data_IF_721678877212
#
_entry.id   IF_721678877212
#
_cell.length_a   1.000
_cell.length_b   1.000
_cell.length_c   1.000
_cell.angle_alpha   90.00
_cell.angle_beta   90.00
_cell.angle_gamma   90.00
#
_symmetry.space_group_name_H-M   'P 1'
#
loop_
_entity.id
_entity.type
_entity.pdbx_description
1 polymer ?
#
# COMPACT_ATOMS: atom_id res chain seq x y z
N UNK A 1 -11.65 -3.02 -19.93
CA UNK A 1 -10.79 -4.02 -19.81
C UNK A 1 -10.38 -4.89 -18.76
N UNK A 2 -10.83 -6.01 -18.32
CA UNK A 2 -9.97 -6.57 -17.31
C UNK A 2 -8.95 -6.30 -16.64
N UNK A 3 -8.40 -6.19 -15.29
CA UNK A 3 -7.33 -5.81 -14.68
C UNK A 3 -6.57 -6.87 -14.51
N UNK A 4 -5.73 -6.97 -15.35
CA UNK A 4 -4.04 -7.93 -15.26
C UNK A 4 -3.36 -7.55 -14.21
N UNK A 5 -3.10 -8.74 -12.90
CA UNK A 5 -1.81 -8.76 -12.44
C UNK A 5 -0.73 -9.76 -12.96
N UNK A 6 0.72 -8.87 -12.53
CA UNK A 6 1.81 -10.24 -13.23
C UNK A 6 2.03 -10.93 -11.79
N UNK A 7 1.66 -12.14 -12.09
CA UNK A 7 2.12 -13.62 -11.61
C UNK A 7 3.83 -13.70 -11.20
N UNK A 8 4.39 -13.65 -10.30
CA UNK A 8 6.01 -13.99 -10.31
C UNK A 8 6.25 -15.70 -9.17
N UNK A 9 6.95 -15.68 -9.07
CA UNK A 9 7.75 -16.71 -8.58
C UNK A 9 8.50 -15.82 -6.79
N UNK A 10 8.55 -16.79 -6.00
CA UNK A 10 9.42 -16.73 -4.58
C UNK A 10 10.44 -15.40 -4.68
N UNK A 11 10.73 -15.05 -6.05
CA UNK A 11 11.76 -14.07 -6.05
C UNK A 11 11.82 -12.77 -7.25
N UNK A 12 10.22 -12.39 -7.30
CA UNK A 12 9.79 -11.96 -7.98
C UNK A 12 9.69 -11.83 -9.56
N UNK A 13 10.42 -13.41 -9.90
CA UNK A 13 10.49 -13.51 -11.31
C UNK A 13 9.28 -13.56 -12.08
N UNK A 14 8.62 -12.99 -13.45
CA UNK A 14 7.46 -13.12 -14.04
C UNK A 14 7.50 -14.46 -14.37
N UNK A 15 6.11 -15.14 -13.89
CA UNK A 15 6.04 -16.23 -14.46
C UNK A 15 4.57 -16.64 -15.07
N UNK A 16 4.12 -15.26 -15.11
CA UNK A 16 2.86 -15.61 -16.11
C UNK A 16 1.77 -13.77 -15.62
N UNK A 17 0.83 -13.93 -16.00
CA UNK A 17 -0.01 -12.86 -16.26
C UNK A 17 -1.85 -13.52 -16.18
N UNK A 18 -2.52 -12.51 -15.17
CA UNK A 18 -3.84 -13.35 -14.86
C UNK A 18 -4.79 -12.02 -14.51
N UNK A 19 -5.97 -12.46 -15.07
CA UNK A 19 -7.15 -11.66 -14.63
C UNK A 19 -6.85 -11.40 -13.25
N UNK A 20 -6.79 -10.33 -12.58
CA UNK A 20 -6.90 -9.48 -11.16
C UNK A 20 -7.90 -10.20 -10.31
N UNK A 21 -9.45 -10.38 -10.58
CA UNK A 21 -9.53 -11.38 -9.51
C UNK A 21 -9.85 -12.94 -9.55
N UNK A 22 -9.51 -13.22 -10.52
CA UNK A 22 -9.19 -14.68 -11.10
C UNK A 22 -7.96 -15.23 -10.03
N UNK A 23 -6.62 -14.13 -10.33
CA UNK A 23 -5.78 -14.51 -9.57
C UNK A 23 -6.29 -14.22 -7.69
N UNK A 24 -6.70 -13.57 -7.29
CA UNK A 24 -7.51 -13.61 -5.69
C UNK A 24 -8.18 -14.68 -5.76
N UNK A 25 -9.03 -15.29 -6.57
CA UNK A 25 -10.12 -16.34 -6.12
C UNK A 25 -8.87 -17.78 -6.18
N UNK A 26 -7.98 -17.87 -6.95
CA UNK A 26 -7.30 -18.86 -7.13
C UNK A 26 -5.76 -18.92 -6.02
N UNK A 27 -5.64 -18.24 -5.47
CA UNK A 27 -4.36 -17.09 -4.48
C UNK A 27 -3.06 -17.47 -4.81
N UNK A 28 -3.26 -17.16 -5.70
CA UNK A 28 -2.07 -16.95 -6.65
C UNK A 28 -0.94 -16.09 -6.66
N UNK A 29 0.67 -16.42 -6.56
CA UNK A 29 1.28 -14.94 -5.80
C UNK A 29 1.50 -14.41 -6.67
N UNK A 30 1.08 -12.45 -6.73
CA UNK A 30 1.41 -11.75 -8.18
C UNK A 30 2.07 -10.68 -7.57
N UNK A 31 2.52 -9.79 -8.30
CA UNK A 31 3.12 -8.09 -8.00
C UNK A 31 2.39 -7.51 -7.58
N UNK A 32 2.65 -6.77 -6.57
CA UNK A 32 1.61 -5.31 -5.49
C UNK A 32 2.46 -4.41 -5.36
N UNK A 33 2.18 -3.22 -4.93
CA UNK A 33 2.83 -2.65 -4.48
C UNK A 33 2.40 -1.96 -3.35
N UNK A 34 2.81 -1.14 -2.05
CA UNK A 34 2.02 -0.12 -1.05
C UNK A 34 3.10 1.13 -0.81
N UNK A 35 2.20 2.19 -1.01
CA UNK A 35 2.70 3.73 -1.19
C UNK A 35 2.49 4.16 0.27
N UNK A 36 3.63 4.58 0.90
CA UNK A 36 3.12 5.44 2.41
C UNK A 36 4.05 6.71 2.11
N UNK A 37 3.18 7.94 2.60
CA UNK A 37 3.70 9.09 1.82
C UNK A 37 3.55 9.63 3.75
N UNK A 38 4.47 10.67 3.89
CA UNK A 38 4.62 11.56 5.04
C UNK A 38 4.96 12.81 4.59
N UNK A 39 4.44 13.84 5.24
CA UNK A 39 4.27 15.42 5.51
C UNK A 39 6.00 15.81 6.29
N UNK A 40 6.33 16.59 6.15
CA UNK A 40 7.56 17.78 6.63
C UNK A 40 6.94 17.15 8.11
N UNK A 41 5.88 17.10 8.90
CA UNK A 41 5.69 16.88 10.58
C UNK A 41 6.30 15.23 11.01
N UNK A 42 6.50 14.49 9.55
CA UNK A 42 6.35 13.88 9.78
C UNK A 42 5.31 12.30 10.15
N UNK A 43 4.16 13.02 10.03
CA UNK A 43 3.17 12.01 10.28
C UNK A 43 2.57 11.33 8.67
N UNK A 44 2.10 10.20 8.63
CA UNK A 44 1.83 9.34 7.54
C UNK A 44 0.60 9.46 7.19
N UNK A 45 0.28 10.14 5.82
CA UNK A 45 -0.75 9.42 5.19
C UNK A 45 -1.33 8.74 5.38
N UNK A 46 -2.79 8.59 5.92
CA UNK A 46 -3.88 7.34 5.62
C UNK A 46 -5.30 7.67 4.90
N UNK A 47 -5.49 6.74 4.37
CA UNK A 47 -6.66 7.16 3.72
C UNK A 47 -7.29 5.71 3.86
N UNK A 48 -9.11 6.45 3.74
CA UNK A 48 -10.72 5.37 4.19
C UNK A 48 -10.81 4.56 2.28
N UNK A 49 -10.66 3.21 2.31
CA UNK A 49 -11.53 3.02 0.89
C UNK A 49 -12.89 3.34 1.13
N UNK A 50 -13.17 3.56 -0.55
CA UNK A 50 -14.76 3.69 -0.56
C UNK A 50 -14.86 2.24 -0.24
N UNK A 51 -16.77 2.23 0.21
CA UNK A 51 -17.42 1.34 0.52
C UNK A 51 -17.77 0.61 -0.21
N UNK A 52 -17.82 0.45 -1.35
CA UNK A 52 -17.88 -0.30 -2.58
C UNK A 52 -17.09 -1.14 -3.24
N UNK A 53 -15.78 -1.10 -2.33
CA UNK A 53 -14.57 -2.04 -2.63
C UNK A 53 -14.88 -3.06 -2.21
N UNK A 54 -14.27 -4.21 -3.52
CA UNK A 54 -14.96 -6.41 -3.38
C UNK A 54 -14.57 -6.87 -2.02
N UNK A 55 -13.51 -6.27 -1.30
CA UNK A 55 -12.85 -6.43 -0.14
C UNK A 55 -12.16 -5.31 0.86
N UNK A 56 -12.50 -5.09 1.99
CA UNK A 56 -11.77 -4.21 3.08
C UNK A 56 -12.39 -2.94 3.20
N UNK A 57 -13.57 -2.85 2.62
CA UNK A 57 -14.61 -1.67 2.69
C UNK A 57 -14.67 -0.49 3.65
N UNK A 58 -14.20 0.25 3.43
CA UNK A 58 -14.49 1.20 4.30
C UNK A 58 -13.01 1.50 4.93
N UNK A 59 -12.35 0.08 5.55
CA UNK A 59 -11.20 0.18 6.04
C UNK A 59 -10.03 1.41 5.94
N UNK A 60 -9.06 1.76 6.84
CA UNK A 60 -8.39 2.32 6.81
C UNK A 60 -7.00 2.03 6.04
N UNK A 61 -6.07 2.14 5.90
CA UNK A 61 -4.44 1.72 5.08
C UNK A 61 -4.06 2.83 4.76
N UNK A 62 -2.75 2.44 4.34
CA UNK A 62 -1.88 3.44 3.64
C UNK A 62 -1.85 4.48 2.45
N UNK A 63 -1.14 5.15 2.13
CA UNK A 63 -1.61 5.77 0.94
C UNK A 63 -2.62 5.73 -0.16
N UNK A 64 -1.85 4.44 -0.96
CA UNK A 64 -1.87 3.33 -2.20
C UNK A 64 -1.45 2.02 -2.00
N UNK A 65 -2.29 1.34 -2.53
CA UNK A 65 -2.26 -0.61 -2.69
C UNK A 65 -2.77 -0.42 -3.82
N UNK A 66 -1.60 -1.66 -4.84
CA UNK A 66 -2.63 -1.70 -5.77
C UNK A 66 -1.43 -2.70 -6.72
N UNK A 67 -1.75 -2.68 -7.77
CA UNK A 67 -0.61 -3.68 -8.76
C UNK A 67 0.08 -2.94 -9.99
N UNK A 68 1.09 -3.32 -10.58
CA UNK A 68 1.80 -2.79 -11.85
C UNK A 68 1.21 -3.44 -13.06
N UNK A 69 0.51 -3.24 -14.23
CA UNK A 69 -0.02 -3.52 -15.11
C UNK A 69 1.24 -4.27 -15.86
N UNK A 70 0.86 -5.44 -16.50
CA UNK A 70 1.80 -6.24 -17.62
C UNK A 70 2.64 -4.81 -18.53
N UNK A 71 3.85 -5.63 -18.21
CA UNK A 71 5.19 -4.62 -18.33
C UNK A 71 5.50 -3.20 -18.17
N UNK A 72 4.56 -2.72 -17.15
CA UNK A 72 4.48 -1.47 -16.51
C UNK A 72 5.96 -1.59 -15.07
N UNK A 73 6.95 -0.30 -15.43
CA UNK A 73 7.55 -0.42 -14.21
C UNK A 73 6.71 -0.55 -13.16
N UNK A 74 7.23 -1.51 -11.43
CA UNK A 74 6.43 -1.07 -10.31
C UNK A 74 6.44 0.45 -9.93
N UNK A 75 7.41 0.64 -9.90
CA UNK A 75 7.20 2.39 -9.52
C UNK A 75 6.28 3.24 -9.99
N UNK A 76 6.60 3.33 -11.57
CA UNK A 76 5.71 4.06 -12.16
C UNK A 76 4.09 3.89 -11.69
N UNK A 77 3.97 2.40 -11.64
CA UNK A 77 2.69 2.29 -11.32
C UNK A 77 2.21 2.74 -10.37
N UNK A 78 3.24 3.16 -9.24
CA UNK A 78 2.73 3.36 -7.79
C UNK A 78 2.49 4.38 -7.88
N UNK A 79 3.56 5.98 -9.00
CA UNK A 79 3.18 7.12 -9.21
C UNK A 79 1.59 7.09 -9.39
N UNK A 80 1.72 6.27 -10.71
CA UNK A 80 0.30 6.28 -11.64
C UNK A 80 -0.97 6.33 -10.67
N UNK A 81 -1.09 5.66 -10.11
CA UNK A 81 -2.12 5.28 -8.88
C UNK A 81 -2.03 5.83 -7.68
N UNK A 82 -0.59 6.43 -7.19
CA UNK A 82 -1.34 7.68 -6.26
C UNK A 82 -2.06 8.76 -6.55
N UNK A 83 -1.65 9.18 -7.67
CA UNK A 83 -1.92 10.29 -8.47
C UNK A 83 -3.78 9.61 -9.07
N UNK A 84 -4.41 8.61 -9.57
CA UNK A 84 -5.27 8.59 -9.68
C UNK A 84 -5.97 8.43 -8.54
N UNK A 85 -5.57 7.98 -7.26
CA UNK A 85 -6.75 7.71 -6.04
C UNK A 85 -6.75 9.32 -5.29
N UNK A 86 -5.66 9.82 -5.21
CA UNK A 86 -5.36 10.72 -4.32
C UNK A 86 -5.00 11.95 -5.58
N UNK A 87 -4.90 11.90 -6.08
CA UNK A 87 -4.52 13.33 -7.27
C UNK A 87 -3.56 14.01 -6.82
N UNK A 88 -2.45 13.35 -6.58
CA UNK A 88 -0.69 14.02 -6.75
C UNK A 88 -0.34 12.95 -6.83
N UNK A 89 1.38 13.35 -6.96
CA UNK A 89 2.47 12.50 -7.90
C UNK A 89 3.35 13.18 -6.77
N UNK A 90 4.37 12.32 -5.92
CA UNK A 90 5.37 12.24 -5.29
C UNK A 90 6.77 11.92 -5.93
N UNK A 91 7.79 11.85 -5.89
CA UNK A 91 9.02 10.99 -5.91
C UNK A 91 8.77 10.29 -4.95
N UNK A 92 8.84 8.56 -5.23
CA UNK A 92 9.12 7.26 -4.49
C UNK A 92 10.18 6.95 -4.72
N UNK A 93 10.83 5.95 -3.33
CA UNK A 93 11.86 5.22 -3.19
C UNK A 93 11.42 3.76 -2.60
N UNK A 94 12.40 3.34 -2.77
CA UNK A 94 11.82 1.57 -2.95
C UNK A 94 12.53 1.50 -1.54
N UNK A 95 11.56 0.46 -0.07
CA UNK A 95 11.98 0.59 1.11
C UNK A 95 12.40 -0.43 1.47
N UNK A 96 11.32 -1.19 1.06
CA UNK A 96 11.79 -3.25 1.18
C UNK A 96 10.96 -3.66 0.35
N UNK A 97 10.84 -4.71 0.46
CA UNK A 97 9.56 -5.75 -0.16
C UNK A 97 9.28 -6.87 1.24
N UNK A 98 7.98 -7.07 0.17
CA UNK A 98 8.01 -8.50 1.51
C UNK A 98 6.55 -9.51 0.97
N UNK A 99 6.55 -10.54 1.04
CA UNK A 99 5.55 -11.76 0.76
C UNK A 99 4.49 -11.64 1.84
N UNK A 100 3.40 -11.98 1.86
CA UNK A 100 2.13 -11.88 2.75
C UNK A 100 0.82 -12.80 2.10
N UNK A 101 -0.25 -13.15 2.34
CA UNK A 101 -0.86 -14.04 1.74
C UNK A 101 -2.63 -13.77 3.13
N UNK A 102 -3.27 -13.09 2.94
CA UNK A 102 -4.71 -13.32 3.51
C UNK A 102 -5.81 -13.60 2.54
N UNK A 103 -6.72 -14.73 3.50
CA UNK A 103 -7.89 -14.81 3.00
C UNK A 103 -9.09 -13.95 3.47
N UNK A 104 -10.08 -13.76 2.83
CA UNK A 104 -11.09 -13.52 3.34
C UNK A 104 -12.50 -14.06 2.77
N UNK A 105 -13.85 -13.58 4.17
CA UNK A 105 -14.67 -14.54 4.02
C UNK A 105 -15.28 -14.71 2.61
N UNK A 106 -15.12 -13.80 1.70
CA UNK A 106 -16.07 -13.84 0.60
C UNK A 106 -14.93 -14.79 -0.57
N UNK A 107 -13.81 -15.54 0.04
CA UNK A 107 -13.40 -16.50 -0.72
C UNK A 107 -12.05 -15.83 -1.89
N UNK A 108 -12.02 -14.72 -1.47
CA UNK A 108 -10.75 -14.11 -1.96
C UNK A 108 -9.54 -14.03 -1.44
N UNK A 109 -8.75 -14.72 -1.62
CA UNK A 109 -7.20 -14.34 -1.03
C UNK A 109 -5.71 -13.24 -1.75
N UNK A 110 -5.56 -12.62 -0.96
CA UNK A 110 -4.21 -11.49 -1.20
C UNK A 110 -3.12 -12.60 -1.29
N UNK A 111 -2.54 -12.70 -1.85
CA UNK A 111 -1.02 -13.37 -1.63
C UNK A 111 -0.26 -12.71 -2.83
N UNK A 112 0.74 -12.17 -2.16
CA UNK A 112 1.31 -10.81 -2.97
C UNK A 112 2.93 -10.81 -2.27
N UNK A 113 3.43 -10.44 -3.62
CA UNK A 113 4.87 -10.34 -3.36
C UNK A 113 4.71 -8.28 -3.49
N UNK A 114 5.02 -7.90 -2.28
CA UNK A 114 4.47 -6.53 -2.25
C UNK A 114 5.35 -5.56 -2.07
N UNK A 115 6.08 -4.76 -3.15
CA UNK A 115 6.70 -3.63 -2.90
C UNK A 115 6.49 -2.49 -2.18
N UNK A 116 7.09 -2.03 -1.69
CA UNK A 116 6.78 -0.87 -0.57
C UNK A 116 7.97 0.22 -0.66
N UNK A 117 7.13 1.69 -0.77
CA UNK A 117 7.40 2.49 -1.68
C UNK A 117 7.04 3.57 -0.49
N UNK A 118 7.94 4.99 -0.29
CA UNK A 118 7.96 5.88 0.82
C UNK A 118 8.15 7.17 -0.24
N UNK A 119 7.54 8.32 0.45
CA UNK A 119 7.83 9.39 -0.23
C UNK A 119 7.16 10.64 0.64
N UNK A 120 7.44 11.71 0.32
CA UNK A 120 6.74 13.51 1.08
C UNK A 120 6.06 13.50 0.07
N UNK A 121 4.98 14.57 0.82
CA UNK A 121 3.87 15.21 0.08
C UNK A 121 3.20 16.31 1.27
N UNK A 122 3.24 17.47 1.24
CA UNK A 122 2.76 18.65 2.15
C UNK A 122 1.97 19.92 1.48
N UNK A 123 1.23 19.22 0.33
CA UNK A 123 -0.05 20.32 -0.54
C UNK A 123 -1.21 19.34 -0.30
N UNK A 124 -1.89 20.01 -0.86
CA UNK A 124 -3.23 19.92 -0.99
C UNK A 124 -4.08 18.48 -1.59
N UNK A 125 -4.55 18.06 -1.06
CA UNK A 125 -4.79 16.00 -1.61
C UNK A 125 -6.10 16.27 -2.29
N UNK A 126 -7.01 15.76 -3.60
CA UNK A 126 -7.87 15.73 -3.79
C UNK A 126 -8.21 14.27 -4.70
N UNK A 127 -8.89 13.56 -3.33
CA UNK A 127 -8.89 11.90 -3.92
C UNK A 127 -10.07 12.27 -4.77
N UNK A 128 -9.87 10.87 -5.33
CA UNK A 128 -10.94 9.92 -6.36
C UNK A 128 -12.12 9.71 -5.06
N UNK A 129 -13.62 10.01 -5.13
CA UNK A 129 -14.24 9.68 -4.33
C UNK A 129 -14.47 8.09 -4.14
N UNK A 130 -14.63 7.48 -5.81
CA UNK A 130 -14.73 6.47 -6.60
C UNK A 130 -14.12 5.13 -5.63
N UNK A 131 -12.75 5.81 -5.43
CA UNK A 131 -11.35 5.21 -4.45
C UNK A 131 -11.43 5.02 -3.37
N UNK A 132 -11.22 6.46 -2.31
CA UNK A 132 -10.90 6.91 -1.52
C UNK A 132 -12.48 7.80 -0.80
N UNK A 133 -13.30 7.27 0.79
CA UNK A 133 -13.64 7.75 1.02
C UNK A 133 -13.64 8.87 1.75
N UNK A 134 -12.17 8.80 2.43
CA UNK A 134 -11.39 9.68 3.48
C UNK A 134 -10.16 9.93 3.33
N UNK A 135 -9.54 10.70 4.04
CA UNK A 135 -8.12 10.61 4.15
C UNK A 135 -7.31 11.45 5.28
N UNK A 136 -6.40 11.48 6.13
CA UNK A 136 -5.72 12.49 7.05
C UNK A 136 -4.38 11.98 7.28
N UNK A 137 -3.54 12.62 7.71
CA UNK A 137 -2.33 12.67 8.59
C UNK A 137 -2.63 12.64 9.50
N UNK A 138 -1.44 11.53 10.30
CA UNK A 138 -1.58 11.14 11.74
C UNK A 138 -0.07 10.55 12.03
N UNK A 139 0.46 10.90 13.38
CA UNK A 139 1.31 10.22 13.90
C UNK A 139 2.09 9.06 13.71
N UNK A 140 3.08 8.74 14.00
CA UNK A 140 3.31 6.82 14.25
C UNK A 140 2.48 6.44 15.52
N UNK A 141 2.88 7.41 16.22
CA UNK A 141 2.77 6.91 17.81
C UNK A 141 1.11 6.78 18.00
N UNK A 142 0.13 7.57 17.43
CA UNK A 142 -1.49 7.58 17.43
C UNK A 142 -1.79 6.46 16.37
N UNK A 143 -1.23 6.24 15.41
CA UNK A 143 -1.60 5.29 14.39
C UNK A 143 -1.18 3.50 15.11
N UNK A 144 -0.47 3.39 15.84
CA UNK A 144 0.47 2.51 16.84
C UNK A 144 -0.63 2.04 17.83
N UNK A 145 -1.46 3.42 18.64
CA UNK A 145 -2.41 3.22 19.35
C UNK A 145 -3.51 2.66 18.82
N UNK A 146 -4.17 3.50 17.92
CA UNK A 146 -5.32 2.63 17.07
C UNK A 146 -5.73 1.61 16.67
N UNK A 147 -4.30 1.23 15.89
CA UNK A 147 -3.72 -0.17 15.73
C UNK A 147 -4.05 -1.46 16.91
N UNK A 148 -3.21 -0.96 17.93
CA UNK A 148 -3.66 -1.96 19.38
C UNK A 148 -5.16 -1.41 19.78
N UNK A 149 -6.03 -1.14 19.76
CA UNK A 149 -7.21 -0.81 20.33
C UNK A 149 -8.14 -0.83 19.18
N UNK A 150 -8.10 -1.23 18.03
CA UNK A 150 -8.99 -1.18 17.07
C UNK A 150 -8.21 -1.60 15.83
N UNK A 151 -7.91 -2.98 16.16
CA UNK A 151 -6.99 -3.53 14.46
C UNK A 151 -8.26 -3.82 13.28
N UNK A 152 -9.22 -4.15 14.14
CA UNK A 152 -10.47 -4.26 12.16
C UNK A 152 -10.84 -3.32 12.11
N UNK A 153 -10.26 -2.17 12.55
CA UNK A 153 -10.37 -0.48 11.43
C UNK A 153 -9.17 -0.21 10.54
N UNK A 154 -8.56 -1.34 10.46
CA UNK A 154 -7.16 -1.26 9.04
C UNK A 154 -7.36 -2.47 8.14
N UNK A 155 -6.86 -2.33 7.02
CA UNK A 155 -6.58 -3.42 6.74
C UNK A 155 -5.48 -4.60 6.97
N UNK A 156 -6.18 -5.31 6.47
CA UNK A 156 -4.78 -6.97 7.12
C UNK A 156 -3.35 -6.24 6.23
N UNK A 157 -2.90 -6.03 5.55
CA UNK A 157 -1.69 -5.63 4.94
C UNK A 157 -0.69 -4.60 5.64
N UNK A 158 -1.77 -3.49 5.58
CA UNK A 158 -0.98 -2.24 6.87
C UNK A 158 -0.79 -2.63 7.98
N UNK A 159 -1.54 -3.59 8.38
CA UNK A 159 -1.36 -4.25 9.78
C UNK A 159 -0.04 -5.06 9.78
N UNK A 160 0.41 -5.55 8.68
CA UNK A 160 1.51 -6.34 8.63
C UNK A 160 2.54 -5.48 8.54
N UNK A 161 2.42 -4.04 7.40
CA UNK A 161 3.50 -3.37 7.16
C UNK A 161 4.22 -3.01 8.11
N UNK A 162 2.96 -1.99 9.19
CA UNK A 162 3.08 -1.04 9.29
C UNK A 162 4.22 -0.91 10.80
N UNK A 163 4.18 -2.30 11.33
CA UNK A 163 5.49 -2.34 12.36
C UNK A 163 6.91 -2.18 11.51
N UNK A 164 6.92 -2.69 10.30
CA UNK A 164 8.45 -2.62 9.21
C UNK A 164 8.74 -1.51 8.85
N UNK A 165 7.65 -0.81 8.74
CA UNK A 165 7.79 0.76 8.15
C UNK A 165 8.53 1.35 9.33
N UNK A 166 7.76 1.35 10.77
CA UNK A 166 8.51 2.28 11.63
C UNK A 166 9.77 1.86 12.27
N UNK A 167 10.20 0.57 11.90
CA UNK A 167 11.61 -0.04 12.15
C UNK A 167 12.21 0.89 10.85
N UNK A 168 11.97 0.47 9.81
CA UNK A 168 12.55 1.01 8.95
C UNK A 168 13.41 2.47 8.60
N UNK A 169 12.37 3.77 9.04
CA UNK A 169 12.15 4.86 9.43
C UNK A 169 12.98 5.24 10.27
N UNK A 170 12.79 4.30 11.89
CA UNK A 170 13.23 4.46 12.93
C UNK A 170 14.96 4.47 12.46
N UNK A 171 15.27 3.20 11.67
CA UNK A 171 16.55 3.59 11.56
C UNK A 171 17.57 4.37 10.32
N UNK A 172 16.67 4.83 9.66
CA UNK A 172 16.57 6.03 8.98
C UNK A 172 17.52 7.37 9.63
N UNK A 173 16.03 7.59 10.02
CA UNK A 173 16.88 9.13 11.01
C UNK A 173 18.12 8.43 11.82
N UNK A 174 18.12 7.77 12.94
CA UNK A 174 18.76 7.37 13.24
C UNK A 174 20.35 7.57 12.77
N UNK A 175 20.23 7.20 11.28
CA UNK A 175 21.50 7.09 10.65
C UNK A 175 21.59 8.63 10.71
N UNK A 176 20.72 9.27 9.72
CA UNK A 176 20.91 11.05 9.49
C UNK A 176 21.18 11.54 10.54
N UNK A 177 20.68 11.26 12.11
CA UNK A 177 21.74 11.84 13.02
C UNK A 177 22.79 11.58 13.72
N UNK A 178 23.57 10.53 12.81
CA UNK A 178 24.80 9.94 13.16
C UNK A 178 25.86 11.10 12.11
N UNK A 179 25.47 11.22 11.01
CA UNK A 179 26.34 12.49 10.07
C UNK A 179 25.96 13.65 9.77
N UNK A 180 25.14 14.25 10.48
CA UNK A 180 24.78 15.42 10.90
C UNK A 180 25.28 16.19 12.22
#
# INVERSE_FOLDING_TARGET
>A
MEEEVILVDGCDQPVGVMEKMEAHRRALLHRAFSVFIFNSRGEMLLQQRAEDKYHSAGLWTNACCSHPRPGEDTREAAVRRLREELGFSAPLEKLFEFTYRTAYDNGLTEFEFDHVFVGTYDRDISPDRAEVSDYRYQSLPEIEAELHSAPDRFTSWFQLAFPMIKEKIGQLSAYSQRFS
#
